data_IF_353257606735
#
_entry.id   IF_353257606735
#
_cell.length_a   1.000
_cell.length_b   1.000
_cell.length_c   1.000
_cell.angle_alpha   90.00
_cell.angle_beta   90.00
_cell.angle_gamma   90.00
#
_symmetry.space_group_name_H-M   'P 1'
#
loop_
_entity.id
_entity.type
_entity.pdbx_description
1 polymer ?
#
# COMPACT_ATOMS: atom_id res chain seq x y z
N UNK A 1 1.27 -8.82 -16.01
CA UNK A 1 1.34 -7.85 -14.26
C UNK A 1 0.93 -9.17 -13.53
N UNK A 2 0.56 -9.12 -12.39
CA UNK A 2 -0.04 -10.19 -11.87
C UNK A 2 -0.67 -9.83 -10.78
N UNK A 3 -1.79 -10.42 -10.71
CA UNK A 3 -3.17 -9.72 -9.67
C UNK A 3 -3.24 -10.41 -8.54
N UNK A 4 -2.91 -9.97 -7.23
CA UNK A 4 -2.82 -9.80 -5.81
C UNK A 4 -4.22 -9.55 -4.86
N UNK A 5 -4.16 -10.73 -3.54
CA UNK A 5 -4.88 -10.32 -2.98
C UNK A 5 -4.30 -9.82 -1.38
N UNK A 6 -4.51 -9.10 -0.63
CA UNK A 6 -4.45 -8.87 0.56
C UNK A 6 -4.40 -10.36 1.50
N UNK A 7 -3.32 -10.11 2.09
CA UNK A 7 -3.34 -11.23 3.42
C UNK A 7 -4.64 -11.13 4.36
N UNK A 8 -5.24 -12.19 4.70
CA UNK A 8 -6.17 -12.00 5.75
C UNK A 8 -5.48 -13.00 7.22
N UNK A 9 -5.82 -14.34 7.10
CA UNK A 9 -5.47 -15.02 8.13
C UNK A 9 -4.06 -16.27 7.63
N UNK A 10 -4.14 -16.18 6.36
CA UNK A 10 -3.20 -16.90 5.67
C UNK A 10 -3.42 -18.52 5.86
N UNK A 11 -4.66 -18.78 6.57
CA UNK A 11 -5.34 -20.51 6.77
C UNK A 11 -5.14 -21.06 5.16
N UNK A 12 -5.27 -22.30 5.11
CA UNK A 12 -5.22 -23.36 3.76
C UNK A 12 -6.94 -23.55 3.09
N UNK A 13 -7.59 -22.68 4.11
CA UNK A 13 -8.84 -22.34 3.49
C UNK A 13 -8.54 -20.67 2.60
N UNK A 14 -8.10 -19.90 3.36
CA UNK A 14 -8.26 -18.57 2.16
C UNK A 14 -6.94 -18.56 1.34
N UNK A 15 -5.79 -19.50 1.54
CA UNK A 15 -5.18 -19.62 0.19
C UNK A 15 -5.59 -19.90 -0.54
N UNK A 16 -6.71 -21.64 -0.47
CA UNK A 16 -6.85 -22.42 -1.92
C UNK A 16 -8.17 -21.18 -2.01
N UNK A 17 -9.07 -20.45 -1.25
CA UNK A 17 -10.22 -19.43 -2.18
C UNK A 17 -8.98 -18.43 -2.78
N UNK A 18 -8.13 -17.95 -2.58
CA UNK A 18 -7.18 -16.63 -3.16
C UNK A 18 -6.62 -17.72 -4.88
N UNK A 19 -6.42 -19.27 -4.58
CA UNK A 19 -5.63 -19.55 -6.01
C UNK A 19 -7.40 -20.21 -6.52
N UNK A 20 -8.20 -20.36 -6.45
CA UNK A 20 -9.70 -20.56 -6.84
C UNK A 20 -10.60 -19.19 -7.60
N UNK A 21 -10.02 -17.88 -7.12
CA UNK A 21 -10.40 -16.72 -7.86
C UNK A 21 -9.70 -16.48 -8.84
N UNK A 22 -8.39 -17.02 -8.40
CA UNK A 22 -7.62 -16.01 -9.59
C UNK A 22 -6.53 -15.32 -9.32
N UNK A 23 -6.32 -15.33 -8.30
CA UNK A 23 -4.97 -14.46 -7.72
C UNK A 23 -3.69 -14.81 -8.32
N UNK A 24 -2.56 -14.51 -8.42
CA UNK A 24 -1.70 -14.78 -8.92
C UNK A 24 -0.47 -14.67 -7.05
N UNK A 25 -1.02 -14.20 -6.46
CA UNK A 25 -0.15 -14.53 -5.24
C UNK A 25 -1.06 -13.68 -3.91
N UNK A 26 -0.16 -13.30 -2.67
CA UNK A 26 -0.33 -12.77 -1.70
C UNK A 26 0.43 -11.25 -1.65
N UNK A 27 -0.07 -9.80 -1.02
CA UNK A 27 0.92 -9.24 -0.37
C UNK A 27 0.83 -9.30 1.17
N UNK A 28 1.85 -9.69 2.20
CA UNK A 28 1.46 -9.30 3.63
C UNK A 28 1.55 -8.47 4.23
N UNK A 29 0.11 -7.68 4.31
CA UNK A 29 -0.21 -6.09 5.08
C UNK A 29 0.29 -6.70 6.48
N UNK A 30 -0.41 -7.42 7.51
CA UNK A 30 -0.82 -7.71 9.00
C UNK A 30 0.46 -8.52 9.37
N UNK A 31 1.26 -6.96 9.64
CA UNK A 31 2.53 -7.79 10.43
C UNK A 31 2.70 -8.84 11.71
N UNK A 32 1.36 -9.61 11.72
CA UNK A 32 1.03 -10.84 12.45
C UNK A 32 1.04 -11.99 11.61
N UNK A 33 1.08 -12.14 10.48
CA UNK A 33 0.82 -13.03 9.49
C UNK A 33 2.54 -13.14 8.80
N UNK A 34 3.73 -12.19 9.58
CA UNK A 34 4.78 -12.09 8.92
C UNK A 34 5.90 -13.60 9.97
N UNK A 35 6.08 -14.10 9.39
CA UNK A 35 6.82 -15.61 10.55
C UNK A 35 8.39 -14.87 11.08
N UNK A 36 7.84 -14.56 12.54
CA UNK A 36 9.21 -14.29 13.01
C UNK A 36 8.97 -12.78 13.90
N UNK A 37 8.11 -12.32 13.30
CA UNK A 37 7.74 -10.54 14.11
C UNK A 37 7.10 -10.88 14.84
N UNK A 38 5.59 -11.98 15.65
CA UNK A 38 4.96 -11.53 16.91
C UNK A 38 5.85 -12.57 17.70
N UNK A 39 7.11 -12.99 17.66
CA UNK A 39 7.43 -13.51 18.42
C UNK A 39 8.97 -13.02 19.23
N UNK A 40 9.61 -12.13 18.06
CA UNK A 40 11.04 -12.07 18.18
C UNK A 40 10.88 -10.45 17.78
N UNK A 41 9.96 -9.99 17.26
CA UNK A 41 10.22 -8.35 16.72
C UNK A 41 10.19 -8.44 15.14
N UNK A 42 10.82 -9.28 14.38
CA UNK A 42 11.26 -9.13 13.27
C UNK A 42 11.48 -10.85 12.37
N UNK A 43 11.29 -10.74 11.08
CA UNK A 43 11.16 -11.30 10.38
C UNK A 43 12.01 -12.89 10.52
N UNK A 44 11.28 -14.17 10.27
CA UNK A 44 12.35 -15.28 10.15
C UNK A 44 12.41 -15.75 8.77
N UNK A 45 14.24 -15.80 8.34
CA UNK A 45 13.84 -16.25 6.76
C UNK A 45 13.18 -17.53 6.54
N UNK A 46 13.52 -18.07 7.44
CA UNK A 46 12.69 -19.85 7.38
C UNK A 46 11.65 -19.85 7.50
N UNK A 47 11.04 -19.79 7.97
CA UNK A 47 9.39 -19.01 8.22
C UNK A 47 8.45 -18.46 7.09
N UNK A 48 9.52 -17.44 6.55
CA UNK A 48 8.99 -16.92 5.21
C UNK A 48 9.44 -18.13 3.87
N UNK A 49 10.58 -18.54 3.55
CA UNK A 49 10.53 -19.20 2.47
C UNK A 49 9.24 -20.76 3.03
N UNK A 50 9.42 -21.17 4.49
CA UNK A 50 8.02 -22.17 4.66
C UNK A 50 6.57 -21.41 4.06
N UNK A 51 6.35 -20.36 4.22
CA UNK A 51 5.08 -19.34 3.61
C UNK A 51 5.14 -19.63 2.00
N UNK A 52 6.86 -19.39 1.51
CA UNK A 52 6.63 -19.07 -0.08
C UNK A 52 6.66 -20.58 -0.51
N UNK A 53 6.99 -21.89 -0.22
CA UNK A 53 6.57 -23.12 -0.43
C UNK A 53 5.34 -23.52 0.03
N UNK A 54 4.26 -22.77 1.03
CA UNK A 54 3.25 -23.40 1.27
C UNK A 54 2.71 -22.59 -0.24
N UNK A 55 2.78 -21.57 -0.26
CA UNK A 55 1.85 -20.67 -1.71
C UNK A 55 2.42 -21.37 -2.97
N UNK A 56 3.26 -21.89 -3.11
CA UNK A 56 3.63 -22.38 -4.42
C UNK A 56 3.10 -23.67 -4.54
N UNK A 57 2.88 -24.40 -3.50
CA UNK A 57 1.75 -25.46 -4.04
C UNK A 57 0.44 -25.42 -4.53
N UNK A 58 -0.06 -24.64 -4.41
CA UNK A 58 -1.54 -23.69 -4.54
C UNK A 58 -1.02 -22.93 -6.15
N UNK A 59 -0.17 -22.60 -6.28
CA UNK A 59 0.37 -21.72 -7.62
C UNK A 59 0.22 -20.38 -7.75
N UNK A 60 0.06 -19.88 -6.16
CA UNK A 60 0.51 -18.60 -5.25
C UNK A 60 1.77 -18.21 -4.93
N UNK A 61 2.31 -16.68 -5.23
CA UNK A 61 3.44 -16.42 -4.87
C UNK A 61 3.43 -15.45 -3.28
N UNK A 62 4.60 -14.56 -2.99
CA UNK A 62 4.58 -14.12 -2.36
C UNK A 62 5.36 -12.61 -2.51
N UNK A 63 4.49 -11.84 -3.28
CA UNK A 63 5.09 -10.19 -3.78
C UNK A 63 5.46 -8.91 -2.74
N UNK A 64 4.76 -8.98 -1.75
CA UNK A 64 5.38 -8.10 -0.76
C UNK A 64 5.08 -8.46 0.81
N UNK A 65 6.20 -7.95 1.17
CA UNK A 65 5.72 -7.98 2.98
C UNK A 65 5.89 -6.39 3.55
N UNK A 66 4.78 -6.46 4.40
CA UNK A 66 4.70 -4.91 5.20
C UNK A 66 5.12 -5.32 6.67
N UNK A 67 6.55 -4.81 7.43
CA UNK A 67 6.96 -5.09 8.70
C UNK A 67 6.20 -3.66 9.24
N UNK A 68 6.32 -4.02 10.75
CA UNK A 68 6.03 -2.76 11.92
C UNK A 68 6.25 -2.01 11.64
N UNK A 69 5.60 -0.41 11.88
CA UNK A 69 6.12 0.74 11.32
C UNK A 69 6.86 0.87 13.43
N UNK A 70 8.44 1.55 12.81
CA UNK A 70 9.32 2.12 13.51
C UNK A 70 9.20 3.39 14.21
N UNK A 71 7.71 3.19 15.35
CA UNK A 71 6.95 4.37 15.76
C UNK A 71 7.90 5.15 16.54
N UNK A 72 8.45 4.43 17.74
CA UNK A 72 9.40 4.78 18.60
C UNK A 72 10.46 5.62 17.70
N UNK A 73 11.33 4.87 16.97
CA UNK A 73 12.05 6.09 16.34
C UNK A 73 11.73 6.82 15.75
N UNK A 74 10.11 7.00 14.84
CA UNK A 74 10.03 8.32 14.10
C UNK A 74 9.52 9.50 14.71
N UNK A 75 8.83 9.17 16.38
CA UNK A 75 8.70 10.16 17.21
C UNK A 75 9.90 10.22 18.02
N UNK A 76 11.59 9.73 18.30
CA UNK A 76 12.50 10.03 19.11
C UNK A 76 12.42 9.89 20.37
N UNK A 77 11.60 8.02 20.50
CA UNK A 77 11.22 8.09 21.67
C UNK A 77 11.87 6.96 22.00
N UNK A 78 12.26 6.44 23.43
CA UNK A 78 13.31 4.83 23.87
C UNK A 78 12.36 3.79 23.24
N UNK A 79 13.62 2.99 22.59
CA UNK A 79 13.53 1.93 21.79
C UNK A 79 13.06 2.47 20.53
N UNK A 80 13.61 3.14 19.67
CA UNK A 80 13.51 3.45 18.29
C UNK A 80 14.80 2.96 17.87
N UNK A 81 16.01 2.79 18.27
CA UNK A 81 16.59 2.23 17.81
C UNK A 81 16.54 0.39 17.68
N UNK A 82 16.33 -0.03 18.85
CA UNK A 82 15.79 -1.60 18.67
C UNK A 82 14.51 -1.74 17.17
N UNK A 83 13.53 -1.25 17.45
CA UNK A 83 12.85 -1.03 15.90
C UNK A 83 13.58 -0.92 14.53
N UNK A 84 14.10 -0.45 14.96
CA UNK A 84 15.62 0.18 13.33
C UNK A 84 16.41 -0.72 12.98
N UNK A 85 16.70 -1.54 13.96
CA UNK A 85 17.31 -3.18 14.00
C UNK A 85 16.94 -4.52 13.08
N UNK A 86 15.20 -3.71 14.01
CA UNK A 86 14.74 -5.30 14.00
C UNK A 86 13.89 -4.93 12.16
N UNK A 87 13.68 -3.50 12.11
CA UNK A 87 14.00 -3.95 10.31
C UNK A 87 15.12 -3.97 9.54
N UNK A 88 15.90 -3.79 10.00
CA UNK A 88 16.97 -4.25 8.94
C UNK A 88 17.23 -5.67 9.08
N UNK A 89 17.10 -6.21 9.95
CA UNK A 89 16.97 -8.39 10.39
C UNK A 89 15.73 -8.52 9.15
N UNK A 90 14.76 -7.59 9.83
CA UNK A 90 13.48 -8.09 8.78
C UNK A 90 14.10 -8.07 7.04
N UNK A 91 14.47 -6.73 6.93
CA UNK A 91 15.17 -6.24 5.40
C UNK A 91 15.84 -7.46 4.86
N UNK A 92 16.86 -7.95 6.03
CA UNK A 92 17.79 -9.11 5.25
C UNK A 92 17.30 -10.79 5.27
N UNK A 93 16.19 -10.75 6.12
CA UNK A 93 15.37 -12.29 6.17
C UNK A 93 14.17 -12.35 4.74
N UNK A 94 13.58 -11.02 4.67
CA UNK A 94 12.64 -11.27 3.33
C UNK A 94 13.89 -11.18 1.69
N UNK A 95 14.82 -11.19 1.95
CA UNK A 95 16.13 -11.32 1.12
C UNK A 95 16.26 -12.60 0.95
N UNK A 96 16.67 -12.71 2.19
CA UNK A 96 17.42 -14.20 2.50
C UNK A 96 15.93 -15.42 2.16
N UNK A 97 14.81 -14.87 1.92
CA UNK A 97 13.79 -16.38 1.83
C UNK A 97 13.19 -15.42 0.25
N UNK A 98 14.10 -14.65 -0.30
CA UNK A 98 13.87 -14.43 -1.95
C UNK A 98 12.14 -13.57 -1.85
N UNK A 99 11.91 -13.15 -1.17
CA UNK A 99 10.82 -12.47 -1.32
C UNK A 99 10.92 -10.82 -2.00
N UNK A 100 10.33 -10.42 -3.06
CA UNK A 100 10.93 -9.50 -4.22
C UNK A 100 11.35 -8.06 -3.60
N UNK A 101 10.17 -7.50 -2.19
CA UNK A 101 9.66 -5.97 -2.08
C UNK A 101 9.10 -6.24 -0.57
N UNK A 102 9.63 -5.26 0.19
CA UNK A 102 9.32 -4.89 1.43
C UNK A 102 9.07 -3.38 1.36
N UNK A 103 7.72 -3.40 1.86
CA UNK A 103 7.26 -1.76 2.54
C UNK A 103 8.00 -0.79 2.94
N UNK A 104 8.18 0.41 3.06
CA UNK A 104 8.88 1.37 4.37
C UNK A 104 7.38 1.46 5.02
N UNK A 105 7.44 0.90 6.36
CA UNK A 105 6.73 1.38 7.26
C UNK A 105 6.27 2.74 8.19
N UNK A 106 6.19 3.57 7.12
CA UNK A 106 6.92 5.07 7.58
C UNK A 106 5.44 5.96 7.66
N UNK A 107 4.40 5.20 8.35
CA UNK A 107 2.87 6.39 8.17
C UNK A 107 2.89 5.89 9.84
N UNK A 108 2.57 7.14 10.15
CA UNK A 108 2.38 7.49 11.92
C UNK A 108 0.76 7.49 11.98
N UNK A 109 -0.25 6.76 11.09
CA UNK A 109 -1.66 7.06 10.95
C UNK A 109 -2.13 7.15 12.75
N UNK A 110 -1.96 6.33 13.10
CA UNK A 110 -2.52 6.01 14.43
C UNK A 110 -2.25 7.44 15.81
N UNK A 111 -1.18 7.78 15.29
CA UNK A 111 -0.71 9.32 16.21
C UNK A 111 -1.25 10.67 15.64
N UNK A 112 -1.95 10.33 14.73
CA UNK A 112 -2.34 11.47 14.30
C UNK A 112 -1.55 12.18 13.03
N UNK A 113 -0.67 11.32 12.36
CA UNK A 113 0.17 11.88 11.25
C UNK A 113 -0.42 12.77 9.94
N UNK A 114 -1.75 11.70 10.06
CA UNK A 114 -2.41 12.44 8.79
C UNK A 114 -4.41 12.87 9.33
N UNK A 115 -3.86 13.85 9.83
CA UNK A 115 -5.87 14.46 10.34
C UNK A 115 -6.58 14.64 9.18
N UNK A 116 -6.23 14.06 7.74
CA UNK A 116 -7.75 13.67 6.83
C UNK A 116 -8.07 12.07 7.07
N UNK A 117 -7.87 11.25 8.25
CA UNK A 117 -8.03 10.62 8.74
C UNK A 117 -9.28 11.06 9.62
N UNK A 118 -9.64 11.99 10.29
CA UNK A 118 -10.78 12.85 11.06
C UNK A 118 -11.81 13.07 9.91
N UNK A 119 -11.34 13.34 8.55
CA UNK A 119 -12.16 13.03 7.47
C UNK A 119 -13.25 11.82 6.73
N UNK A 120 -12.54 10.97 7.02
CA UNK A 120 -13.18 9.65 6.19
C UNK A 120 -14.66 9.23 7.13
N UNK A 121 -14.98 8.77 6.17
CA UNK A 121 -16.68 8.70 6.28
C UNK A 121 -16.64 7.18 5.65
N UNK A 122 -18.07 6.29 6.30
CA UNK A 122 -18.39 5.35 5.44
C UNK A 122 -19.80 5.83 4.33
N UNK A 123 -19.66 5.55 3.21
CA UNK A 123 -20.45 5.60 1.81
C UNK A 123 -21.22 4.65 1.64
N UNK A 124 -22.55 4.92 1.35
CA UNK A 124 -23.38 3.54 0.81
C UNK A 124 -23.54 3.90 -0.70
N UNK A 125 -23.70 2.82 -1.51
CA UNK A 125 -23.49 2.94 -3.09
C UNK A 125 -24.55 1.91 -3.57
N UNK A 126 -24.93 1.86 -4.82
CA UNK A 126 -25.92 1.50 -5.29
C UNK A 126 -26.08 -0.47 -4.70
N UNK A 127 -27.17 -0.69 -4.50
CA UNK A 127 -27.45 -1.58 -4.03
C UNK A 127 -27.42 -1.59 -2.86
N UNK A 128 -26.69 -0.84 -1.65
CA UNK A 128 -26.21 -0.85 -0.36
C UNK A 128 -25.10 -1.25 -0.69
N UNK A 129 -24.28 -1.36 -1.22
CA UNK A 129 -22.64 -1.76 -1.40
C UNK A 129 -22.27 -0.62 -0.15
N UNK A 130 -20.97 -1.21 0.79
CA UNK A 130 -20.49 -0.11 1.38
C UNK A 130 -18.80 0.04 1.11
N UNK A 131 -18.37 1.01 1.37
CA UNK A 131 -16.75 1.70 0.67
C UNK A 131 -16.85 2.77 1.59
N UNK A 132 -15.25 3.49 2.29
CA UNK A 132 -15.00 4.28 2.63
C UNK A 132 -14.64 5.63 1.61
N UNK A 133 -14.17 6.90 2.07
CA UNK A 133 -13.94 8.10 1.41
C UNK A 133 -13.63 8.99 2.42
N UNK A 134 -13.58 10.39 2.38
CA UNK A 134 -13.13 11.60 2.32
C UNK A 134 -13.62 12.18 2.60
N UNK A 135 -14.38 13.20 3.31
CA UNK A 135 -14.95 14.83 3.64
C UNK A 135 -13.81 15.18 4.02
N UNK A 136 -13.39 16.47 3.31
CA UNK A 136 -12.52 18.04 3.83
C UNK A 136 -13.48 18.71 5.00
N UNK A 137 -14.54 19.12 5.09
CA UNK A 137 -15.18 19.66 6.01
C UNK A 137 -15.27 18.74 7.69
N UNK A 138 -15.85 17.57 7.26
CA UNK A 138 -16.08 16.71 8.49
C UNK A 138 -14.46 16.77 9.27
N UNK A 139 -13.24 16.91 8.48
CA UNK A 139 -12.07 16.66 8.99
C UNK A 139 -11.82 18.20 9.84
N UNK A 140 -12.24 19.13 8.40
CA UNK A 140 -11.62 20.76 9.63
C UNK A 140 -12.71 20.59 10.71
N UNK A 141 -14.26 20.41 10.66
CA UNK A 141 -15.22 20.37 11.71
C UNK A 141 -14.13 19.82 13.07
N UNK A 142 -13.69 18.85 13.02
CA UNK A 142 -13.09 17.90 13.78
C UNK A 142 -11.82 18.37 14.52
N UNK A 143 -10.78 19.10 13.55
CA UNK A 143 -9.53 19.50 14.31
C UNK A 143 -9.81 21.13 14.76
N UNK A 144 -11.22 21.57 14.32
CA UNK A 144 -11.55 22.66 15.50
C UNK A 144 -11.84 22.55 16.76
N UNK A 145 -12.38 21.18 16.90
CA UNK A 145 -13.11 20.89 17.94
C UNK A 145 -11.77 20.03 19.11
N UNK A 146 -10.74 19.57 18.48
CA UNK A 146 -9.46 19.10 19.09
C UNK A 146 -8.17 19.52 18.25
N UNK A 147 -7.56 20.62 18.02
CA UNK A 147 -6.66 20.78 17.57
C UNK A 147 -4.72 19.77 17.80
N UNK A 148 -4.34 19.87 19.44
CA UNK A 148 -3.90 19.18 19.72
C UNK A 148 -3.48 17.48 19.86
N UNK A 149 -4.58 17.40 19.23
CA UNK A 149 -4.44 16.18 19.60
C UNK A 149 -3.77 14.98 17.91
N UNK A 150 -3.21 16.22 17.39
CA UNK A 150 -2.81 15.70 15.83
C UNK A 150 -1.83 16.69 14.94
N UNK A 151 -0.57 17.18 16.42
CA UNK A 151 0.60 17.62 15.80
C UNK A 151 1.74 16.56 15.87
N UNK A 152 1.67 15.90 15.05
CA UNK A 152 3.05 15.10 14.59
C UNK A 152 4.10 16.38 13.73
N UNK A 153 5.31 16.50 14.08
CA UNK A 153 6.83 17.34 13.64
C UNK A 153 6.91 16.44 12.38
N UNK A 154 6.43 16.78 11.02
CA UNK A 154 6.31 16.40 10.43
C UNK A 154 7.79 16.60 9.26
N UNK A 155 8.55 17.62 9.64
CA UNK A 155 9.72 18.07 9.66
C UNK A 155 10.75 16.89 10.71
N UNK A 156 10.69 16.78 11.51
CA UNK A 156 11.91 16.15 12.17
C UNK A 156 11.20 13.96 11.64
N UNK A 157 9.81 13.96 11.48
CA UNK A 157 9.44 12.65 10.85
C UNK A 157 10.13 12.53 9.21
N UNK A 158 10.30 13.29 8.74
CA UNK A 158 11.00 13.78 7.31
C UNK A 158 12.45 12.96 7.67
N UNK A 159 13.43 13.97 8.45
CA UNK A 159 14.42 13.99 8.73
C UNK A 159 14.86 12.39 9.41
N UNK A 160 13.93 11.94 9.87
CA UNK A 160 14.42 10.28 10.39
C UNK A 160 14.01 9.73 9.80
N UNK A 161 12.76 9.78 8.73
CA UNK A 161 12.49 8.95 7.74
C UNK A 161 13.60 9.23 6.26
N UNK A 162 14.26 9.78 6.03
CA UNK A 162 15.61 10.01 5.08
C UNK A 162 16.73 9.28 5.39
N UNK A 163 16.86 9.39 7.21
CA UNK A 163 17.87 8.71 7.47
C UNK A 163 17.76 7.44 7.89
N UNK A 164 16.65 7.10 7.84
CA UNK A 164 15.80 5.33 7.73
C UNK A 164 16.30 5.15 6.24
N UNK A 165 16.20 5.33 5.55
CA UNK A 165 16.05 4.88 3.91
C UNK A 165 17.51 4.94 3.56
N UNK A 166 18.65 5.86 4.18
CA UNK A 166 19.83 5.84 4.13
C UNK A 166 20.59 4.68 4.80
N UNK A 167 20.07 4.46 5.77
CA UNK A 167 20.38 2.70 6.41
C UNK A 167 19.63 1.72 5.53
N UNK A 168 18.78 1.31 5.01
CA UNK A 168 18.14 0.37 4.52
C UNK A 168 18.11 0.21 2.99
N UNK A 169 18.48 1.09 2.22
CA UNK A 169 18.96 0.49 1.27
C UNK A 169 19.68 0.26 0.54
N UNK A 170 21.25 0.58 1.29
CA UNK A 170 22.35 -0.52 1.03
C UNK A 170 21.79 -2.15 1.29
N UNK A 171 21.10 -2.45 2.35
CA UNK A 171 21.04 -3.56 3.11
C UNK A 171 20.08 -4.03 1.68
N UNK A 172 18.96 -3.19 1.88
CA UNK A 172 18.30 -3.59 0.04
C UNK A 172 18.78 -3.64 -1.23
N UNK A 173 19.89 -3.39 -1.77
CA UNK A 173 20.56 -3.46 -2.80
C UNK A 173 21.21 -4.97 -2.82
N UNK A 174 21.86 -4.73 -1.71
CA UNK A 174 22.89 -6.42 -1.22
C UNK A 174 21.76 -7.37 -1.15
N UNK A 175 20.70 -7.63 -0.89
CA UNK A 175 19.59 -8.84 -1.06
C UNK A 175 18.90 -8.36 -1.94
N UNK A 176 18.86 -7.67 -2.95
CA UNK A 176 18.15 -7.68 -4.00
C UNK A 176 16.35 -7.56 -3.84
N UNK A 177 16.30 -6.55 -2.71
CA UNK A 177 15.10 -6.48 -2.19
C UNK A 177 14.39 -5.37 -3.14
N UNK A 178 13.40 -5.00 -3.37
CA UNK A 178 12.96 -3.69 -3.23
C UNK A 178 12.27 -2.75 -2.55
N UNK A 179 12.53 -1.66 -2.49
CA UNK A 179 11.96 -0.56 -1.57
C UNK A 179 10.88 0.05 -1.54
N UNK A 180 9.63 0.23 -1.80
CA UNK A 180 8.15 0.56 -1.75
C UNK A 180 7.40 1.62 -0.40
N UNK A 181 7.53 2.81 -1.05
CA UNK A 181 6.54 3.72 0.16
C UNK A 181 5.17 4.05 -0.73
N UNK A 182 4.31 4.02 0.02
CA UNK A 182 2.84 4.56 -0.33
C UNK A 182 2.61 5.84 0.26
N UNK A 183 2.03 6.66 -0.18
CA UNK A 183 1.87 8.41 -0.28
C UNK A 183 0.48 8.06 0.90
N UNK A 184 0.57 9.03 1.62
CA UNK A 184 -0.64 9.25 2.33
C UNK A 184 -1.61 9.79 2.21
N UNK A 185 -2.80 8.59 2.82
CA UNK A 185 -4.12 8.27 2.11
C UNK A 185 -5.32 8.95 3.44
N UNK A 186 -5.73 10.59 2.82
CA UNK A 186 -5.72 11.22 1.98
C UNK A 186 -4.41 11.79 1.65
N UNK A 187 -4.15 12.13 0.47
CA UNK A 187 -2.87 12.73 0.45
C UNK A 187 -2.75 14.00 0.39
N UNK A 188 -2.63 15.06 1.96
CA UNK A 188 -2.74 16.63 1.55
C UNK A 188 -1.66 16.99 1.72
N UNK A 189 -1.09 18.22 1.07
CA UNK A 189 -0.57 19.01 1.21
C UNK A 189 0.23 19.23 3.07
N UNK A 190 0.13 18.71 3.43
CA UNK A 190 0.69 18.82 4.87
C UNK A 190 0.26 17.18 6.25
N UNK A 191 0.15 16.33 4.91
CA UNK A 191 0.62 15.14 5.45
C UNK A 191 1.80 14.66 5.17
N UNK A 192 2.54 13.98 6.39
CA UNK A 192 3.86 13.23 6.24
C UNK A 192 4.79 12.82 4.85
N UNK A 193 3.33 12.36 3.92
CA UNK A 193 3.35 11.38 2.72
C UNK A 193 3.10 12.11 1.85
N UNK A 194 2.97 13.48 1.14
CA UNK A 194 2.44 14.41 0.63
C UNK A 194 2.39 14.74 -0.71
N UNK A 195 1.76 14.89 -1.69
CA UNK A 195 2.34 14.61 -3.08
C UNK A 195 3.86 14.95 -3.27
N UNK A 196 4.63 16.31 -2.65
CA UNK A 196 5.66 16.21 -3.00
C UNK A 196 6.62 15.53 -2.14
N UNK A 197 6.86 15.18 -0.88
CA UNK A 197 7.61 14.21 0.04
C UNK A 197 7.64 12.98 -0.60
N UNK A 198 6.59 12.67 -0.71
CA UNK A 198 6.64 10.85 -1.12
C UNK A 198 7.55 10.74 -2.13
N UNK A 199 6.97 12.02 -3.69
CA UNK A 199 8.07 11.73 -5.04
C UNK A 199 9.64 12.00 -4.36
N UNK A 200 9.75 13.14 -3.76
CA UNK A 200 10.96 13.59 -3.32
C UNK A 200 11.93 12.70 -2.27
N UNK A 201 11.39 11.79 -2.06
CA UNK A 201 12.43 10.64 -1.18
C UNK A 201 13.33 9.65 -2.44
N UNK A 202 12.44 9.93 -3.49
CA UNK A 202 13.44 9.19 -4.34
C UNK A 202 14.29 9.53 -4.77
N UNK A 203 14.79 11.01 -4.35
CA UNK A 203 15.61 11.92 -5.06
C UNK A 203 16.84 12.13 -4.21
N UNK A 204 16.12 12.47 -2.93
CA UNK A 204 17.06 11.84 -1.05
C UNK A 204 17.95 10.89 -1.15
N UNK A 205 17.20 9.71 -1.87
CA UNK A 205 18.32 8.56 -1.33
C UNK A 205 18.00 7.72 -3.23
N UNK A 206 18.62 8.39 -4.10
CA UNK A 206 18.79 7.57 -5.13
C UNK A 206 19.31 6.26 -4.84
N UNK A 207 18.31 5.40 -5.34
CA UNK A 207 18.67 4.27 -5.56
C UNK A 207 17.86 3.00 -7.05
N UNK A 208 18.19 2.05 -7.26
CA UNK A 208 17.56 0.83 -7.55
C UNK A 208 16.88 0.37 -7.99
N UNK A 209 16.61 0.24 -6.10
CA UNK A 209 16.12 -0.79 -5.35
C UNK A 209 15.11 0.14 -4.43
N UNK A 210 14.85 1.55 -4.34
CA UNK A 210 14.41 2.28 -3.99
C UNK A 210 13.14 3.06 -4.99
N UNK A 211 11.65 2.90 -4.59
CA UNK A 211 10.59 2.84 -5.33
C UNK A 211 9.24 3.27 -4.79
N UNK A 212 8.39 3.32 -5.59
CA UNK A 212 6.93 3.74 -5.01
C UNK A 212 6.04 2.45 -5.00
N UNK A 213 5.00 2.35 -3.50
CA UNK A 213 3.65 2.40 -4.15
C UNK A 213 3.17 2.53 -4.45
N UNK A 214 2.63 2.57 -5.89
CA UNK A 214 1.61 3.99 -6.66
C UNK A 214 0.31 3.45 -6.64
N UNK A 215 -0.04 3.78 -5.59
CA UNK A 215 -1.71 3.80 -5.19
C UNK A 215 -2.58 4.72 -6.41
N UNK A 216 -3.05 4.42 -7.62
CA UNK A 216 -3.67 4.93 -8.35
C UNK A 216 -5.11 5.77 -7.48
N UNK A 217 -5.80 5.48 -6.92
CA UNK A 217 -6.64 5.96 -5.92
C UNK A 217 -6.44 7.35 -5.44
N UNK A 218 -5.20 6.93 -4.23
CA UNK A 218 -4.73 8.06 -3.59
C UNK A 218 -4.29 9.01 -4.66
N UNK A 219 -3.08 9.00 -5.54
CA UNK A 219 -2.77 9.69 -6.72
C UNK A 219 -4.04 10.35 -6.99
N UNK A 220 -4.90 10.20 -7.84
CA UNK A 220 -6.10 10.66 -8.52
C UNK A 220 -6.82 12.14 -7.41
N UNK A 221 -7.16 11.07 -5.95
CA UNK A 221 -7.76 12.07 -5.16
C UNK A 221 -7.32 13.24 -5.22
N UNK A 222 -5.83 13.27 -5.09
CA UNK A 222 -5.40 14.97 -5.32
C UNK A 222 -5.24 15.54 -6.34
N UNK A 223 -6.21 15.12 -7.42
CA UNK A 223 -6.54 16.08 -8.48
C UNK A 223 -5.64 15.86 -9.56
N UNK A 224 -4.69 15.29 -9.17
CA UNK A 224 -3.29 15.16 -10.77
C UNK A 224 -4.03 14.66 -11.68
N UNK A 225 -3.54 14.68 -12.75
CA UNK A 225 -3.13 14.15 -13.98
C UNK A 225 -2.77 12.56 -13.94
N UNK A 226 -3.13 11.24 -13.75
CA UNK A 226 -2.89 10.75 -13.28
C UNK A 226 -2.13 9.73 -14.46
N UNK A 227 -2.68 9.91 -15.64
CA UNK A 227 -2.16 9.12 -16.72
C UNK A 227 -0.29 10.16 -17.22
N UNK A 228 -0.64 10.80 -16.84
CA UNK A 228 0.71 11.89 -17.44
C UNK A 228 1.64 11.41 -15.99
N UNK A 229 0.97 11.52 -14.51
CA UNK A 229 1.85 10.89 -13.57
C UNK A 229 2.28 9.50 -13.55
N UNK A 230 1.36 8.79 -13.76
CA UNK A 230 1.86 7.33 -14.18
C UNK A 230 2.82 7.11 -15.17
N UNK A 231 3.30 8.26 -16.30
CA UNK A 231 4.05 7.85 -16.82
C UNK A 231 5.30 8.86 -16.78
N UNK A 232 5.36 9.26 -15.87
CA UNK A 232 6.64 10.21 -15.35
C UNK A 232 7.22 9.39 -14.11
N UNK A 233 6.59 8.74 -13.44
CA UNK A 233 7.44 7.77 -12.78
C UNK A 233 7.38 6.32 -13.26
N UNK A 234 6.53 5.75 -14.44
CA UNK A 234 6.96 4.82 -15.06
C UNK A 234 7.69 4.81 -16.22
N UNK A 235 8.37 5.62 -16.71
CA UNK A 235 9.69 6.19 -17.38
C UNK A 235 10.38 6.61 -16.48
N UNK A 236 11.08 6.68 -15.48
CA UNK A 236 11.73 6.59 -14.74
C UNK A 236 11.98 5.10 -13.93
N UNK A 237 11.31 4.21 -13.86
CA UNK A 237 11.22 2.55 -13.67
C UNK A 237 11.06 2.88 -11.93
N UNK A 238 10.40 3.75 -11.33
CA UNK A 238 10.07 3.74 -10.29
C UNK A 238 9.04 3.42 -9.57
N UNK A 239 7.99 2.74 -10.41
CA UNK A 239 6.70 2.19 -9.46
C UNK A 239 7.14 0.79 -9.83
N UNK A 240 6.86 0.17 -8.50
CA UNK A 240 7.26 -1.44 -8.66
C UNK A 240 5.80 -2.07 -7.96
N UNK A 241 5.13 -1.16 -7.38
CA UNK A 241 4.23 -2.04 -6.92
C UNK A 241 2.90 -1.18 -6.89
N UNK A 242 1.67 -1.60 -7.60
CA UNK A 242 0.35 -0.67 -7.80
C UNK A 242 -0.65 -1.24 -6.70
N UNK A 243 -1.31 -0.40 -5.97
CA UNK A 243 -2.63 -0.29 -5.46
C UNK A 243 -3.25 -0.15 -6.07
N UNK A 244 -4.60 -1.21 -7.06
CA UNK A 244 -5.46 -0.87 -7.88
C UNK A 244 -7.37 -0.24 -7.36
N UNK A 245 -7.20 1.03 -6.90
CA UNK A 245 -8.74 1.34 -6.45
C UNK A 245 -9.32 2.47 -7.65
N UNK A 246 -10.72 2.37 -7.59
CA UNK A 246 -11.07 3.34 -8.29
C UNK A 246 -11.54 3.83 -7.51
N UNK A 247 -12.37 5.78 -7.42
CA UNK A 247 -12.52 6.46 -6.38
C UNK A 247 -13.54 7.56 -7.44
N UNK A 248 -14.19 8.30 -6.89
CA UNK A 248 -15.25 9.26 -7.47
C UNK A 248 -14.93 10.60 -6.61
N UNK A 249 -14.99 11.68 -7.14
CA UNK A 249 -14.26 13.03 -7.43
C UNK A 249 -13.17 12.97 -6.94
N UNK A 250 -12.86 14.56 -6.51
CA UNK A 250 -11.41 14.80 -5.99
C UNK A 250 -11.63 15.94 -4.63
N UNK A 251 -10.06 15.86 -4.03
CA UNK A 251 -10.24 16.83 -2.98
C UNK A 251 -10.13 17.98 -3.05
N UNK A 252 -9.59 18.91 -4.13
CA UNK A 252 -9.78 20.25 -4.77
C UNK A 252 -10.73 20.43 -5.83
N UNK A 253 -12.01 19.49 -6.33
CA UNK A 253 -12.86 19.67 -6.66
C UNK A 253 -14.09 19.74 -6.35
N UNK A 254 -14.12 18.23 -5.56
CA UNK A 254 -15.82 18.00 -4.27
C UNK A 254 -15.48 18.14 -2.74
N UNK A 255 -14.11 18.68 -2.40
CA UNK A 255 -13.76 18.89 -1.16
C UNK A 255 -13.90 17.24 -0.64
N UNK A 256 -13.69 16.12 -1.02
CA UNK A 256 -13.05 15.03 -0.54
C UNK A 256 -13.48 13.83 -2.02
N UNK A 257 -13.81 13.20 -1.62
CA UNK A 257 -13.74 11.56 -2.89
C UNK A 257 -14.33 10.53 -2.05
N UNK A 258 -15.29 9.50 -2.81
CA UNK A 258 -15.75 8.37 -2.23
C UNK A 258 -14.83 6.69 -3.26
N UNK A 259 -14.81 6.26 -2.18
CA UNK A 259 -14.22 4.71 -3.01
C UNK A 259 -15.32 4.22 -3.29
N UNK A 260 -14.78 3.39 -4.63
CA UNK A 260 -16.41 2.72 -5.27
C UNK A 260 -15.73 1.66 -5.67
N UNK A 261 -16.50 0.82 -6.55
CA UNK A 261 -16.04 -0.64 -6.80
C UNK A 261 -15.39 -0.51 -8.33
N UNK A 262 -14.62 -1.10 -8.70
CA UNK A 262 -13.21 -0.99 -9.69
C UNK A 262 -14.19 -0.23 -11.22
N UNK A 263 -15.18 -0.76 -11.11
CA UNK A 263 -15.67 -0.05 -12.63
C UNK A 263 -16.70 0.92 -12.40
N UNK A 264 -17.34 1.72 -11.17
CA UNK A 264 -18.02 2.84 -10.75
C UNK A 264 -17.02 4.18 -10.23
N UNK A 265 -16.27 4.38 -10.91
CA UNK A 265 -15.33 5.22 -10.43
C UNK A 265 -14.79 6.00 -11.55
N UNK A 266 -14.44 7.59 -11.40
CA UNK A 266 -14.14 8.40 -12.58
C UNK A 266 -13.44 7.82 -13.08
N UNK A 267 -12.20 6.97 -12.79
CA UNK A 267 -10.82 6.86 -13.82
C UNK A 267 -11.62 5.45 -14.32
N UNK A 268 -11.18 5.64 -15.67
CA UNK A 268 -11.03 4.47 -16.80
C UNK A 268 -10.10 3.50 -16.71
N UNK A 269 -9.96 2.47 -15.65
CA UNK A 269 -9.53 1.25 -15.44
C UNK A 269 -8.55 0.84 -16.52
N UNK A 270 -9.11 0.49 -17.44
CA UNK A 270 -8.45 -0.02 -18.77
C UNK A 270 -7.28 0.63 -19.33
N UNK A 271 -7.69 2.45 -19.50
CA UNK A 271 -6.37 2.85 -19.63
C UNK A 271 -5.44 3.03 -19.12
N UNK A 272 -5.63 3.15 -17.10
CA UNK A 272 -4.55 2.95 -16.40
C UNK A 272 -3.87 1.73 -16.91
N UNK A 273 -4.60 0.59 -17.00
CA UNK A 273 -3.57 -0.64 -17.03
C UNK A 273 -2.17 -0.44 -18.66
N UNK A 274 -3.40 0.53 -19.65
CA UNK A 274 -2.88 0.41 -20.71
C UNK A 274 -1.73 1.27 -20.67
N UNK A 275 -1.59 1.94 -19.63
CA UNK A 275 -0.64 3.30 -19.57
C UNK A 275 0.82 2.79 -18.71
N UNK A 276 0.50 1.58 -17.43
CA UNK A 276 1.44 1.03 -16.73
C UNK A 276 2.19 0.12 -17.91
N UNK A 277 1.06 -0.37 -18.85
CA UNK A 277 1.82 -1.43 -19.66
C UNK A 277 3.07 -0.94 -20.31
N UNK A 278 2.51 0.73 -21.01
CA UNK A 278 3.52 1.48 -21.73
C UNK A 278 4.31 1.73 -21.20
N UNK A 279 4.87 2.19 -19.99
CA UNK A 279 5.80 2.03 -19.24
C UNK A 279 7.17 1.28 -18.99
N UNK A 280 6.47 -0.06 -19.05
CA UNK A 280 7.57 -1.30 -18.59
C UNK A 280 6.62 -2.18 -17.74
N UNK A 281 6.05 -1.40 -17.12
CA UNK A 281 5.35 -2.09 -15.38
C UNK A 281 5.17 -3.49 -15.73
N UNK A 282 5.86 -4.24 -15.10
CA UNK A 282 5.12 -5.57 -14.97
C UNK A 282 5.21 -6.20 -13.38
N UNK A 283 4.67 -5.33 -12.47
CA UNK A 283 4.51 -6.15 -11.40
C UNK A 283 3.19 -6.29 -10.34
N UNK A 284 3.51 -5.99 -9.64
CA UNK A 284 1.88 -6.55 -8.78
C UNK A 284 1.11 -5.30 -8.87
N UNK A 285 -0.07 -5.83 -9.00
CA UNK A 285 -1.27 -5.29 -9.02
C UNK A 285 -2.48 -5.97 -7.59
N UNK A 286 -2.14 -4.99 -6.46
CA UNK A 286 -3.19 -5.28 -5.87
C UNK A 286 -4.40 -4.35 -5.87
N UNK A 287 -5.78 -5.47 -5.38
CA UNK A 287 -6.79 -4.37 -5.41
C UNK A 287 -6.33 -4.09 -3.74
N UNK A 288 -6.51 -2.81 -3.34
CA UNK A 288 -6.42 -2.54 -2.15
C UNK A 288 -7.66 -2.38 -1.22
N UNK A 289 -8.48 -1.79 -1.43
CA UNK A 289 -10.21 -1.35 -1.00
C UNK A 289 -11.11 -2.35 -1.69
N UNK A 290 -11.41 -3.16 -1.31
CA UNK A 290 -12.97 -3.80 -1.91
C UNK A 290 -13.99 -3.72 -1.68
N UNK A 291 -15.39 -3.62 -2.35
CA UNK A 291 -16.61 -3.09 -1.95
C UNK A 291 -17.27 -4.25 -0.81
N UNK A 292 -17.61 -3.76 0.63
CA UNK A 292 -18.33 -4.64 1.26
C UNK A 292 -19.59 -5.01 0.83
N UNK A 293 -20.32 -5.88 0.48
CA UNK A 293 -21.37 -6.66 0.47
C UNK A 293 -21.96 -7.51 1.34
N UNK A 294 -23.28 -6.77 0.94
CA UNK A 294 -24.10 -7.94 2.38
C UNK A 294 -24.27 -9.47 2.30
N UNK A 295 -24.55 -10.04 2.76
CA UNK A 295 -24.39 -11.63 2.60
C UNK A 295 -22.93 -11.94 1.99
N UNK A 296 -21.97 -11.25 1.97
CA UNK A 296 -20.53 -11.34 1.74
C UNK A 296 -19.68 -12.70 3.52
N UNK A 297 -18.91 -13.11 2.59
CA UNK A 297 -18.14 -14.46 3.51
C UNK A 297 -17.04 -13.54 4.51
N UNK A 298 -16.77 -14.43 5.43
CA UNK A 298 -15.53 -13.66 6.48
C UNK A 298 -14.61 -13.61 5.35
N UNK A 299 -14.12 -14.13 4.58
CA UNK A 299 -13.03 -13.74 3.87
C UNK A 299 -13.20 -12.59 2.93
N UNK A 300 -14.65 -12.04 2.93
CA UNK A 300 -14.87 -11.32 1.96
C UNK A 300 -14.81 -11.33 0.50
N UNK A 301 -15.39 -12.80 0.08
CA UNK A 301 -15.25 -14.25 -0.70
C UNK A 301 -15.98 -13.29 -2.42
N UNK A 302 -17.17 -12.55 -1.69
CA UNK A 302 -18.30 -11.69 -2.96
C UNK A 302 -17.20 -10.22 -3.72
N UNK A 303 -16.32 -9.39 -2.90
CA UNK A 303 -15.45 -8.56 -2.85
C UNK A 303 -14.10 -8.69 -3.22
N UNK A 304 -13.48 -9.59 -3.11
CA UNK A 304 -12.15 -10.47 -3.95
C UNK A 304 -12.29 -11.27 -5.32
N UNK A 305 -13.71 -11.99 -5.42
CA UNK A 305 -13.94 -12.77 -6.62
C UNK A 305 -13.94 -11.86 -7.47
N UNK A 306 -14.59 -10.55 -7.49
CA UNK A 306 -15.93 -9.60 -8.02
C UNK A 306 -14.24 -8.83 -8.54
N UNK A 307 -13.44 -8.46 -7.34
CA UNK A 307 -12.02 -7.40 -7.99
C UNK A 307 -11.19 -8.48 -8.85
N UNK A 308 -10.61 -9.82 -8.43
CA UNK A 308 -9.87 -10.39 -8.99
C UNK A 308 -9.97 -10.82 -10.89
N UNK A 309 -11.63 -11.01 -10.24
CA UNK A 309 -12.06 -11.46 -11.94
C UNK A 309 -12.46 -9.93 -12.65
N UNK A 310 -12.27 -8.79 -12.64
CA UNK A 310 -12.28 -7.89 -13.01
C UNK A 310 -10.79 -7.12 -13.65
N UNK A 311 -10.19 -6.97 -12.85
CA UNK A 311 -8.93 -7.39 -12.72
C UNK A 311 -8.07 -7.91 -14.53
N UNK A 312 -8.41 -9.40 -13.60
CA UNK A 312 -8.36 -10.24 -14.78
C UNK A 312 -8.67 -10.19 -16.12
N UNK A 313 -10.06 -9.68 -16.16
CA UNK A 313 -10.32 -9.27 -17.57
C UNK A 313 -10.15 -7.92 -18.49
N UNK A 314 -9.98 -7.01 -17.60
CA UNK A 314 -8.59 -6.08 -18.29
C UNK A 314 -7.78 -6.45 -19.05
N UNK A 315 -6.84 -7.37 -18.22
CA UNK A 315 -5.41 -7.84 -18.33
C UNK A 315 -5.55 -8.46 -19.72
N UNK A 316 -6.81 -9.41 -19.83
CA UNK A 316 -6.92 -10.53 -21.15
C UNK A 316 -7.14 -9.41 -22.29
N UNK A 317 -7.97 -7.99 -22.19
CA UNK A 317 -8.52 -7.30 -23.19
C UNK A 317 -6.84 -6.31 -23.48
N UNK A 318 -5.70 -6.72 -22.43
CA UNK A 318 -4.48 -5.98 -23.04
C UNK A 318 -3.65 -6.68 -24.24
N UNK A 319 -3.90 -8.15 -24.17
CA UNK A 319 -3.16 -8.76 -24.77
C UNK A 319 -3.37 -8.97 -26.24
#
# INVERSE_FOLDING_TARGET
MKVLVRDQDLSDDYIRFAAQIGADGFDIHNEKNIPGVPEQGYADASGLRALMDRLRRVGLGLYRVSPPTPTNYLLDQPGGQEEVDNLCRTLEAVGKAGAPIMSMPLHLVHLGSNPGYRGFVQYTHRGGYRMHGFDRERMLRALQVNPQEWEVDVEAHWERSVKLYQKLVPIAEEHGVKLILHPSDPQLPTTEWSPRRWSQILDEVPSPNSGLLYCIGTRYETGCDLLADIRSFGRRGKIFHVHFRNVRGTIPATGGYEEVALHDGDMNMFQVLKTLKATGFDGGLQVDHIPHYDGDTEFHGIGWGYAVGYVRALLAALE
#
